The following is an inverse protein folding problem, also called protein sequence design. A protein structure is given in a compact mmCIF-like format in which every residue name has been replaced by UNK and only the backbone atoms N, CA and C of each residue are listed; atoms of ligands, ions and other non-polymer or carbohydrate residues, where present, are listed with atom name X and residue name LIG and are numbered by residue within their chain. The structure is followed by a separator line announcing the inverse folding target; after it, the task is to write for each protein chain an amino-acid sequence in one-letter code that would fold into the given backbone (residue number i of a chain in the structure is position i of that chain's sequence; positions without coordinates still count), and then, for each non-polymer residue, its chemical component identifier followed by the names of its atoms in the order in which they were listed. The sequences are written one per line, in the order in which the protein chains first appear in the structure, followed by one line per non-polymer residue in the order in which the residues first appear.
data_IF_616421340352
#
_entry.id   IF_616421340352
#
_cell.length_a   1.000
_cell.length_b   1.000
_cell.length_c   1.000
_cell.angle_alpha   90.00
_cell.angle_beta   90.00
_cell.angle_gamma   90.00
#
_symmetry.space_group_name_H-M   'P 1'
#
loop_
_entity.id
_entity.type
_entity.pdbx_description
1 polymer ?
#
# COMPACT_ATOMS: atom_id res chain seq x y z
N UNK A 1 -1.78 30.51 -10.51
CA UNK A 1 -1.16 29.96 -9.64
C UNK A 1 -0.68 28.54 -9.71
N UNK A 2 0.32 28.29 -9.37
CA UNK A 2 0.33 26.84 -9.89
C UNK A 2 0.00 25.76 -9.12
N UNK A 3 -0.68 24.26 -9.98
CA UNK A 3 -1.05 23.80 -8.46
C UNK A 3 -0.29 23.04 -8.00
N UNK A 4 -0.65 23.02 -6.47
CA UNK A 4 0.78 22.39 -5.63
C UNK A 4 0.96 21.17 -6.40
N UNK A 5 2.50 20.88 -5.85
CA UNK A 5 3.67 19.80 -6.34
C UNK A 5 3.01 18.31 -5.42
N UNK A 6 2.68 17.04 -6.04
CA UNK A 6 2.21 16.22 -5.31
C UNK A 6 4.07 15.40 -4.58
N UNK A 7 3.87 15.17 -3.70
CA UNK A 7 4.60 13.99 -2.97
C UNK A 7 4.32 12.46 -2.57
N UNK A 8 4.03 11.80 -3.38
CA UNK A 8 4.25 10.15 -3.25
C UNK A 8 4.98 9.68 -2.20
N UNK A 9 4.68 9.76 -0.80
CA UNK A 9 5.65 9.13 0.13
C UNK A 9 5.32 7.50 0.80
N UNK A 10 6.58 7.15 0.73
CA UNK A 10 6.33 5.69 1.12
C UNK A 10 7.40 5.40 2.58
N UNK A 11 7.18 4.60 2.83
CA UNK A 11 7.97 4.46 4.63
C UNK A 11 9.69 4.28 3.76
N UNK A 12 9.84 3.41 2.74
CA UNK A 12 10.77 2.82 2.46
C UNK A 12 11.50 1.22 2.36
N UNK A 13 12.05 1.03 1.91
CA UNK A 13 12.49 -0.60 2.26
C UNK A 13 14.42 -0.81 1.90
N UNK A 14 14.93 -1.49 2.30
CA UNK A 14 16.49 -2.32 2.02
C UNK A 14 16.00 -2.97 0.83
N UNK A 15 14.66 -3.47 0.56
CA UNK A 15 14.54 -3.79 -0.59
C UNK A 15 14.34 -3.26 -2.03
N UNK A 16 14.99 -3.43 -3.21
CA UNK A 16 15.33 -2.44 -4.26
C UNK A 16 14.03 -2.53 -5.15
N UNK A 17 13.23 -3.96 -5.22
CA UNK A 17 11.49 -4.03 -5.73
C UNK A 17 10.87 -3.35 -4.86
N UNK A 18 11.08 -2.98 -3.52
CA UNK A 18 10.01 -1.55 -2.83
C UNK A 18 10.15 -0.50 -3.64
N UNK A 19 11.17 0.45 -3.91
CA UNK A 19 11.46 1.36 -4.10
C UNK A 19 11.21 1.48 -5.67
N UNK A 20 11.49 0.32 -6.73
CA UNK A 20 10.91 -0.02 -7.95
C UNK A 20 9.60 0.24 -8.36
N UNK A 21 9.04 -0.29 -7.26
CA UNK A 21 7.36 -0.39 -7.34
C UNK A 21 6.61 0.92 -6.63
N UNK A 22 7.15 1.60 -5.87
CA UNK A 22 7.12 3.45 -5.57
C UNK A 22 7.85 4.13 -6.97
N UNK A 23 8.25 4.08 -7.28
CA UNK A 23 8.49 4.78 -8.43
C UNK A 23 7.81 4.50 -9.93
N UNK A 24 7.30 3.92 -10.03
CA UNK A 24 6.56 2.67 -10.84
C UNK A 24 5.28 3.84 -10.63
N UNK A 25 4.79 3.55 -9.18
CA UNK A 25 3.26 3.83 -9.03
C UNK A 25 3.36 5.34 -9.11
N UNK A 26 4.61 6.55 -8.95
CA UNK A 26 4.57 7.63 -9.21
C UNK A 26 4.41 7.67 -10.73
N UNK A 27 5.11 7.19 -11.53
CA UNK A 27 5.05 7.12 -12.67
C UNK A 27 4.05 6.83 -13.02
N UNK A 28 3.35 6.17 -13.18
CA UNK A 28 1.80 5.60 -13.67
C UNK A 28 1.00 6.99 -12.89
N UNK A 29 0.97 7.59 -11.60
CA UNK A 29 0.80 9.57 -10.95
C UNK A 29 0.58 9.80 -12.51
N UNK A 30 1.83 9.98 -13.00
CA UNK A 30 2.47 11.00 -13.34
C UNK A 30 1.73 10.94 -15.07
N UNK A 31 1.79 9.58 -15.31
CA UNK A 31 1.06 9.26 -16.63
C UNK A 31 -0.89 9.91 -16.88
N UNK A 32 -1.49 9.63 -15.57
CA UNK A 32 -2.52 9.90 -15.58
C UNK A 32 -2.78 11.75 -15.32
N UNK A 33 -1.94 12.42 -15.21
CA UNK A 33 -1.59 13.94 -14.53
C UNK A 33 -0.73 14.52 -15.31
N UNK A 34 -0.37 14.81 -16.41
CA UNK A 34 0.93 14.50 -17.19
C UNK A 34 1.42 16.43 -16.78
N UNK A 35 0.33 16.93 -16.67
CA UNK A 35 0.44 18.37 -16.15
C UNK A 35 0.64 18.84 -14.45
N UNK A 36 0.45 17.36 -13.64
CA UNK A 36 1.02 17.78 -12.23
C UNK A 36 2.28 17.71 -11.58
N UNK A 37 3.36 18.33 -11.35
CA UNK A 37 4.85 17.53 -10.81
C UNK A 37 4.23 17.00 -10.10
N UNK A 38 5.04 15.66 -9.79
CA UNK A 38 4.56 14.73 -9.24
C UNK A 38 6.34 13.67 -8.58
N UNK A 39 6.27 14.00 -7.51
CA UNK A 39 7.71 12.99 -7.11
C UNK A 39 7.54 12.18 -6.06
N UNK A 40 8.36 10.91 -6.38
CA UNK A 40 8.43 9.87 -5.39
C UNK A 40 9.52 10.75 -4.21
N UNK A 41 9.05 10.19 -3.05
CA UNK A 41 10.03 10.15 -1.81
C UNK A 41 9.74 9.11 -0.60
N UNK A 42 11.13 8.93 0.18
CA UNK A 42 11.08 8.34 1.14
C UNK A 42 11.24 8.94 2.26
N UNK A 43 10.93 7.83 3.56
CA UNK A 43 10.75 8.24 4.56
C UNK A 43 12.01 8.23 5.60
N UNK A 44 12.45 6.61 5.11
CA UNK A 44 13.91 5.95 5.60
C UNK A 44 14.31 4.96 4.48
N UNK A 45 15.61 4.41 4.52
CA UNK A 45 15.81 3.23 4.05
C UNK A 45 16.25 3.32 2.44
N UNK A 46 15.64 4.71 1.69
CA UNK A 46 15.71 4.18 0.11
C UNK A 46 15.84 5.88 -0.05
N UNK A 47 16.33 6.05 -1.43
CA UNK A 47 16.54 7.73 -1.77
C UNK A 47 15.35 8.05 -2.75
N UNK A 48 15.39 9.00 -3.19
CA UNK A 48 15.13 10.29 -2.65
C UNK A 48 14.66 10.54 -1.21
N UNK A 49 15.40 10.90 -0.15
CA UNK A 49 14.74 10.94 1.39
C UNK A 49 13.98 12.55 0.90
N UNK A 50 12.22 12.31 2.02
CA UNK A 50 11.56 13.69 1.93
C UNK A 50 12.24 14.76 2.05
N UNK A 51 13.06 14.91 2.99
CA UNK A 51 13.75 16.77 2.82
C UNK A 51 13.96 16.79 1.54
N UNK A 52 14.94 15.75 0.68
CA UNK A 52 15.77 16.33 -0.66
C UNK A 52 14.70 16.49 -1.85
N UNK A 53 13.50 15.84 -1.43
CA UNK A 53 12.86 16.13 -2.30
C UNK A 53 12.31 17.27 -2.70
N UNK A 54 11.88 18.00 -1.17
CA UNK A 54 10.99 19.66 -1.29
C UNK A 54 11.98 20.07 -1.26
N UNK A 55 12.77 20.07 -0.84
CA UNK A 55 14.03 21.43 -1.52
C UNK A 55 14.43 21.35 -2.71
N UNK A 56 14.53 20.26 -3.57
CA UNK A 56 14.33 20.38 -5.15
C UNK A 56 13.34 20.67 -5.41
N UNK A 57 11.84 20.81 -4.74
CA UNK A 57 10.58 21.27 -5.44
C UNK A 57 10.30 23.54 -4.62
N UNK A 58 11.08 23.31 -3.79
CA UNK A 58 11.23 24.64 -3.62
C UNK A 58 12.42 25.67 -4.51
N UNK A 59 13.43 25.02 -4.87
CA UNK A 59 14.45 25.42 -5.73
C UNK A 59 13.92 26.06 -6.86
N UNK A 60 12.62 24.93 -7.23
CA UNK A 60 12.04 25.22 -9.09
C UNK A 60 10.94 25.87 -8.44
N UNK A 61 10.49 26.60 -7.50
CA UNK A 61 9.48 27.68 -7.29
C UNK A 61 8.41 26.99 -6.71
N UNK A 62 8.47 25.54 -6.24
CA UNK A 62 6.87 25.22 -5.60
C UNK A 62 6.92 25.58 -4.35
N UNK A 63 5.85 26.41 -3.94
CA UNK A 63 5.70 26.69 -2.41
C UNK A 63 4.35 26.19 -2.24
N UNK A 64 4.03 25.22 -2.96
CA UNK A 64 2.60 24.48 -1.94
C UNK A 64 3.06 22.75 -2.57
N UNK A 65 2.84 22.16 -1.22
CA UNK A 65 3.14 20.68 -1.79
C UNK A 65 2.08 19.96 -0.98
N UNK A 66 1.48 18.84 -1.90
CA UNK A 66 0.70 17.81 -1.10
C UNK A 66 1.49 16.43 -0.94
N UNK A 67 1.07 16.02 0.12
CA UNK A 67 1.73 14.70 0.53
C UNK A 67 0.85 13.71 0.91
N UNK A 68 1.01 12.44 0.12
CA UNK A 68 0.14 11.50 0.14
C UNK A 68 0.90 10.48 0.59
N UNK A 69 0.35 10.06 1.59
CA UNK A 69 1.70 8.60 2.21
C UNK A 69 0.64 7.04 1.44
N UNK A 70 1.94 6.96 1.14
CA UNK A 70 1.48 5.03 0.01
C UNK A 70 1.44 4.45 1.46
N UNK A 71 0.94 4.24 2.37
CA UNK A 71 0.74 3.53 3.65
C UNK A 71 -0.74 3.06 3.20
N UNK A 72 -0.63 1.37 3.40
CA UNK A 72 -2.26 0.44 3.34
C UNK A 72 -2.88 0.67 4.80
N UNK A 73 -2.43 0.69 5.77
CA UNK A 73 -2.43 0.21 7.43
C UNK A 73 -2.59 1.31 7.68
N UNK A 74 -2.83 1.72 8.80
CA UNK A 74 -2.93 3.05 9.63
C UNK A 74 -2.00 2.16 10.99
N UNK A 75 -0.62 2.38 10.28
CA UNK A 75 0.67 1.65 11.74
C UNK A 75 1.07 3.20 12.70
N UNK A 76 1.06 2.93 13.75
CA UNK A 76 1.93 3.89 14.59
C UNK A 76 3.00 4.80 14.06
N UNK A 77 3.50 4.88 13.29
CA UNK A 77 4.34 5.60 12.61
C UNK A 77 3.49 6.35 11.23
N UNK A 78 2.13 5.92 10.90
CA UNK A 78 1.86 6.98 9.98
C UNK A 78 1.34 8.19 10.31
N UNK A 79 0.85 8.06 11.94
CA UNK A 79 0.46 9.56 12.59
C UNK A 79 1.63 9.80 13.40
N UNK A 80 2.85 10.12 13.46
CA UNK A 80 3.71 10.63 13.74
C UNK A 80 5.23 10.82 13.16
N UNK A 81 5.47 9.82 11.97
CA UNK A 81 6.69 10.18 11.00
C UNK A 81 6.31 11.27 10.27
N UNK A 82 5.16 10.66 9.38
CA UNK A 82 4.64 12.05 8.22
C UNK A 82 4.53 13.17 8.91
N UNK A 83 3.54 13.34 9.76
CA UNK A 83 3.21 14.76 10.61
C UNK A 83 5.18 15.48 10.76
N UNK A 84 5.81 14.92 11.70
CA UNK A 84 7.11 15.42 11.96
C UNK A 84 8.18 15.63 10.65
N UNK A 85 7.90 14.89 9.52
CA UNK A 85 8.89 15.48 8.66
C UNK A 85 8.48 16.57 7.96
N UNK A 86 6.81 16.50 7.78
CA UNK A 86 5.82 17.68 6.88
C UNK A 86 6.39 18.73 8.07
N UNK A 87 6.37 19.05 9.35
CA UNK A 87 6.81 20.20 10.10
C UNK A 87 7.86 20.38 9.83
N UNK A 88 8.97 19.96 9.54
CA UNK A 88 10.66 20.23 9.63
C UNK A 88 10.96 20.29 8.51
N UNK A 89 10.23 20.40 7.30
CA UNK A 89 10.15 20.47 6.00
C UNK A 89 9.58 22.11 5.89
N UNK A 90 8.49 22.46 6.53
CA UNK A 90 7.74 23.97 7.12
C UNK A 90 8.80 24.56 7.45
N UNK A 91 9.33 24.39 8.96
CA UNK A 91 10.09 25.17 9.30
C UNK A 91 11.93 25.35 9.22
N UNK A 92 11.96 24.85 7.62
CA UNK A 92 13.36 25.39 6.88
C UNK A 92 12.89 26.11 5.87
N UNK A 93 11.72 25.73 5.39
CA UNK A 93 11.48 27.07 4.14
C UNK A 93 10.13 27.89 4.31
N UNK A 94 11.05 29.27 4.77
CA UNK A 94 10.05 29.93 5.02
C UNK A 94 8.69 30.32 3.81
N UNK A 95 7.68 30.40 3.94
CA UNK A 95 6.51 30.23 2.93
C UNK A 95 5.85 28.93 2.27
N UNK A 96 6.60 27.85 2.79
CA UNK A 96 6.19 26.77 2.38
C UNK A 96 4.80 26.42 2.82
N UNK A 97 4.00 26.00 2.44
CA UNK A 97 3.12 25.26 2.73
C UNK A 97 2.83 23.77 2.54
N UNK A 98 3.00 22.78 3.36
CA UNK A 98 2.48 21.58 3.14
C UNK A 98 0.98 21.31 3.30
N UNK A 99 0.42 20.06 2.77
CA UNK A 99 -0.62 19.39 3.33
C UNK A 99 -0.32 17.76 3.32
N UNK A 100 -0.37 17.32 4.16
CA UNK A 100 -0.33 15.91 4.44
C UNK A 100 -2.26 15.43 3.84
N UNK A 101 -2.12 14.44 3.26
CA UNK A 101 -3.06 13.85 3.04
C UNK A 101 -3.54 12.51 4.10
N UNK A 102 -4.51 11.86 4.14
CA UNK A 102 -5.28 10.79 4.46
C UNK A 102 -4.35 9.68 3.65
N UNK A 103 -3.69 8.39 4.49
CA UNK A 103 -3.19 7.65 3.86
C UNK A 103 -4.27 6.69 3.02
N UNK A 104 -3.55 5.54 1.84
CA UNK A 104 -3.95 4.86 0.76
C UNK A 104 -5.49 4.37 1.46
N UNK A 105 -4.64 3.69 2.65
CA UNK A 105 -5.98 2.74 3.46
C UNK A 105 -6.21 1.47 2.79
N UNK A 106 -7.36 0.81 3.35
CA UNK A 106 -7.49 -0.69 2.73
C UNK A 106 -9.04 0.03 1.94
N UNK A 107 -8.86 0.33 1.34
CA UNK A 107 -9.92 1.06 0.12
C UNK A 107 -10.64 -0.07 -0.67
N UNK A 108 -11.88 -0.25 -0.62
CA UNK A 108 -12.79 -1.61 -1.66
C UNK A 108 -12.22 -2.26 -2.78
N UNK A 109 -11.85 -0.30 -3.30
CA UNK A 109 -11.60 -1.02 -4.83
C UNK A 109 -10.31 -1.42 -5.32
N UNK A 110 -9.04 -1.32 -4.14
CA UNK A 110 -8.26 -2.47 -3.91
C UNK A 110 -8.70 -4.23 -4.28
N UNK A 111 -9.86 -4.64 -4.17
CA UNK A 111 -10.38 -5.73 -4.01
C UNK A 111 -10.14 -6.22 -5.60
N UNK A 112 -10.35 -5.07 -6.80
CA UNK A 112 -10.58 -5.46 -8.01
C UNK A 112 -8.79 -5.76 -8.64
N UNK A 113 -7.82 -5.46 -8.03
CA UNK A 113 -6.34 -5.25 -8.49
C UNK A 113 -5.96 -6.69 -8.16
N UNK A 114 -6.54 -6.93 -6.67
CA UNK A 114 -6.05 -8.04 -5.38
C UNK A 114 -6.60 -9.42 -6.40
N UNK A 115 -7.83 -9.02 -7.11
CA UNK A 115 -8.63 -9.80 -7.93
C UNK A 115 -7.72 -10.48 -9.05
N UNK A 116 -7.44 -9.63 -9.79
CA UNK A 116 -6.83 -9.53 -10.76
C UNK A 116 -4.96 -10.28 -11.00
N UNK A 117 -4.78 -9.60 -9.20
CA UNK A 117 -2.98 -10.49 -9.16
C UNK A 117 -3.10 -12.15 -8.64
N UNK A 118 -4.51 -12.04 -7.85
CA UNK A 118 -4.60 -13.48 -7.75
C UNK A 118 -4.79 -14.20 -9.08
N UNK A 119 -5.63 -13.68 -9.90
CA UNK A 119 -5.73 -14.63 -11.35
C UNK A 119 -4.44 -14.75 -11.74
N UNK A 120 -3.79 -14.36 -11.92
CA UNK A 120 -2.41 -14.60 -12.57
C UNK A 120 -2.03 -15.44 -11.92
N UNK A 121 -1.69 -15.25 -10.59
CA UNK A 121 -1.01 -16.72 -9.54
C UNK A 121 -1.63 -18.04 -10.29
N UNK A 122 -3.35 -18.18 -10.22
CA UNK A 122 -3.77 -18.89 -10.29
C UNK A 122 -3.94 -20.16 -11.21
N UNK A 123 -3.53 -18.71 -12.72
CA UNK A 123 -2.80 -19.23 -13.91
C UNK A 123 -1.36 -19.70 -14.03
N UNK A 124 -0.80 -19.13 -13.88
CA UNK A 124 0.65 -19.61 -12.71
C UNK A 124 0.74 -20.96 -12.84
N UNK A 125 -0.19 -20.99 -11.77
CA UNK A 125 0.07 -22.70 -11.05
C UNK A 125 -0.99 -23.72 -11.52
N UNK A 126 -1.52 -23.04 -12.48
CA UNK A 126 -2.79 -24.27 -13.58
C UNK A 126 -3.72 -24.86 -12.45
N UNK A 127 -4.18 -23.99 -11.63
CA UNK A 127 -5.31 -24.34 -10.54
C UNK A 127 -6.83 -23.36 -11.18
N UNK A 128 -7.43 -23.87 -11.16
CA UNK A 128 -9.09 -24.10 -11.69
C UNK A 128 -10.30 -23.67 -10.41
N UNK A 129 -9.89 -24.34 -9.55
CA UNK A 129 -10.94 -24.24 -8.36
C UNK A 129 -10.06 -23.64 -6.87
N UNK A 130 -10.61 -23.25 -6.15
CA UNK A 130 -10.90 -22.53 -4.78
C UNK A 130 -11.64 -22.91 -3.67
N UNK A 131 -11.27 -23.12 -2.54
CA UNK A 131 -12.24 -23.91 -1.56
C UNK A 131 -12.27 -22.71 -0.13
N UNK A 132 -11.24 -22.11 -0.36
CA UNK A 132 -10.97 -20.64 0.69
C UNK A 132 -9.92 -19.99 0.46
N UNK A 133 -9.83 -18.65 1.07
CA UNK A 133 -9.06 -17.89 0.37
C UNK A 133 -8.45 -17.36 2.24
N UNK A 134 -7.03 -16.92 2.18
CA UNK A 134 -6.59 -16.02 2.91
C UNK A 134 -6.28 -15.04 2.29
N UNK A 135 -6.12 -13.88 3.29
CA UNK A 135 -5.67 -11.95 2.75
C UNK A 135 -4.65 -11.92 3.63
N UNK A 136 -3.52 -11.62 3.18
CA UNK A 136 -2.03 -11.71 4.40
C UNK A 136 -2.31 -10.43 3.86
N UNK A 137 -2.16 -9.81 4.94
CA UNK A 137 -1.12 -8.56 4.96
C UNK A 137 0.11 -8.18 6.28
N UNK A 138 0.45 -7.34 6.59
CA UNK A 138 1.78 -6.72 7.24
C UNK A 138 1.14 -7.00 8.66
N UNK A 139 -0.16 -6.89 9.31
CA UNK A 139 -0.15 -6.57 10.79
C UNK A 139 0.69 -5.76 11.49
N UNK A 140 -0.14 -5.43 12.49
CA UNK A 140 0.17 -4.17 13.36
C UNK A 140 -0.01 -4.59 15.02
N UNK A 141 0.63 -3.99 15.68
CA UNK A 141 0.79 -3.83 16.97
C UNK A 141 -0.79 -3.15 17.50
N UNK A 142 -1.59 -2.31 16.81
CA UNK A 142 -2.79 -1.96 17.15
C UNK A 142 -4.13 -2.94 16.17
N UNK A 143 -4.56 -3.10 17.38
CA UNK A 143 -6.31 -4.03 17.14
C UNK A 143 -6.86 -3.67 16.13
N UNK A 144 -6.94 -2.57 16.27
CA UNK A 144 -7.88 -1.47 15.32
C UNK A 144 -7.97 -2.00 13.75
N UNK A 145 -6.51 -1.61 13.24
CA UNK A 145 -5.25 -1.35 12.01
C UNK A 145 -5.90 -2.85 11.44
N UNK A 146 -5.87 -4.03 12.65
CA UNK A 146 -5.96 -5.12 11.89
C UNK A 146 -7.57 -5.54 12.15
N UNK A 147 -8.13 -5.09 12.51
CA UNK A 147 -9.77 -5.35 12.71
C UNK A 147 -10.25 -5.21 10.79
N UNK A 148 -9.37 -3.47 10.51
CA UNK A 148 -9.65 -3.10 9.03
C UNK A 148 -9.59 -3.99 7.64
N UNK A 149 -8.35 -4.71 8.17
CA UNK A 149 -7.68 -6.73 7.27
C UNK A 149 -8.79 -7.39 7.31
N UNK A 150 -9.34 -7.62 8.41
CA UNK A 150 -10.36 -8.63 8.70
C UNK A 150 -11.53 -8.53 8.20
N UNK A 151 -12.11 -7.22 7.92
CA UNK A 151 -13.23 -6.39 7.52
C UNK A 151 -12.84 -6.70 6.24
N UNK A 152 -11.87 -6.23 5.48
CA UNK A 152 -11.58 -6.49 3.78
C UNK A 152 -11.80 -7.67 3.74
N UNK A 153 -11.21 -8.83 4.01
CA UNK A 153 -11.21 -9.81 3.64
C UNK A 153 -12.43 -10.49 3.37
N UNK A 154 -13.68 -10.24 4.94
CA UNK A 154 -15.15 -11.01 4.61
C UNK A 154 -15.53 -9.95 3.49
N UNK A 155 -15.75 -8.47 3.08
CA UNK A 155 -15.65 -8.08 2.00
C UNK A 155 -15.49 -9.21 0.50
N UNK A 156 -14.07 -9.49 0.16
CA UNK A 156 -13.87 -10.29 -0.57
C UNK A 156 -13.80 -11.89 -0.55
N UNK A 157 -14.24 -12.26 1.07
CA UNK A 157 -14.30 -13.58 0.46
C UNK A 157 -16.23 -13.50 -0.04
N UNK A 158 -16.99 -12.50 0.65
CA UNK A 158 -18.30 -12.72 0.25
C UNK A 158 -18.49 -12.42 -1.00
N UNK A 159 -17.36 -11.57 -2.26
CA UNK A 159 -17.48 -11.35 -3.50
C UNK A 159 -17.47 -12.95 -3.93
N UNK A 160 -16.65 -13.64 -3.38
CA UNK A 160 -16.34 -14.99 -4.24
C UNK A 160 -17.04 -15.80 -3.52
N UNK A 161 -17.54 -15.57 -2.97
CA UNK A 161 -18.31 -17.07 -1.84
C UNK A 161 -17.62 -17.95 -1.17
N UNK A 162 -16.61 -17.71 -0.79
CA UNK A 162 -15.19 -18.59 -0.49
C UNK A 162 -15.47 -18.14 1.22
N UNK A 163 -15.17 -19.41 1.92
CA UNK A 163 -14.42 -18.86 3.62
C UNK A 163 -13.51 -18.39 3.11
N UNK A 164 -12.86 -17.03 4.13
CA UNK A 164 -12.12 -16.36 4.41
C UNK A 164 -11.16 -16.21 5.63
N UNK A 165 -9.93 -16.40 5.44
CA UNK A 165 -8.96 -15.87 6.89
C UNK A 165 -8.14 -14.14 6.67
N UNK A 166 -8.41 -13.41 7.30
CA UNK A 166 -7.10 -12.70 7.50
C UNK A 166 -5.96 -13.41 8.20
N UNK A 167 -4.64 -12.91 7.41
CA UNK A 167 -3.51 -13.40 8.03
C UNK A 167 -2.29 -12.31 7.93
N UNK A 168 -1.61 -12.43 8.91
CA UNK A 168 -0.58 -11.59 8.99
C UNK A 168 0.65 -11.83 9.17
N UNK A 169 1.91 -10.85 8.12
CA UNK A 169 2.48 -11.25 8.35
C UNK A 169 3.77 -10.92 9.45
N UNK A 170 3.42 -9.79 10.53
CA UNK A 170 3.76 -9.62 11.76
C UNK A 170 3.16 -9.13 12.93
N UNK A 171 3.57 -8.74 13.62
CA UNK A 171 2.71 -8.21 15.15
C UNK A 171 1.38 -8.94 15.91
N UNK A 172 0.88 -9.49 14.72
CA UNK A 172 -0.94 -10.40 15.14
C UNK A 172 -0.92 -11.80 14.64
N UNK A 173 -1.40 -12.57 15.19
CA UNK A 173 -1.67 -13.71 14.63
C UNK A 173 -3.19 -13.24 13.92
N UNK A 174 -3.29 -14.52 13.10
CA UNK A 174 -2.73 -15.43 12.42
C UNK A 174 -1.71 -15.38 11.57
N UNK A 175 0.01 -15.93 11.45
CA UNK A 175 0.18 -15.98 10.60
C UNK A 175 -0.22 -16.70 9.03
N UNK A 176 0.55 -16.60 7.76
CA UNK A 176 -0.42 -17.04 7.25
C UNK A 176 -0.53 -18.24 6.70
N UNK A 177 0.95 -19.14 6.70
CA UNK A 177 0.81 -20.75 6.90
C UNK A 177 0.34 -20.93 8.37
N UNK A 178 -0.27 -20.35 8.88
CA UNK A 178 -0.93 -21.07 10.36
C UNK A 178 -2.87 -21.12 9.57
N UNK A 179 -2.96 -19.62 8.81
CA UNK A 179 -4.25 -19.41 8.38
C UNK A 179 -4.77 -21.13 7.59
N UNK A 180 -3.36 -20.85 6.01
CA UNK A 180 -3.92 -22.00 5.17
C UNK A 180 -3.70 -23.17 6.05
N UNK A 181 -2.81 -23.52 7.23
CA UNK A 181 -3.11 -24.97 7.97
C UNK A 181 -4.34 -25.48 8.42
N UNK A 182 -4.92 -24.02 9.03
CA UNK A 182 -6.38 -24.05 9.96
C UNK A 182 -7.88 -24.67 8.58
N UNK A 183 -7.20 -23.72 6.99
CA UNK A 183 -8.47 -24.51 6.49
C UNK A 183 -7.94 -26.04 6.03
N UNK A 184 -7.06 -26.83 6.14
CA UNK A 184 -6.45 -27.59 5.99
C UNK A 184 -7.11 -28.67 6.25
N UNK A 185 -7.26 -28.28 8.02
CA UNK A 185 -7.68 -29.10 9.15
C UNK A 185 -9.31 -29.21 8.85
N UNK A 186 -10.03 -28.11 8.35
CA UNK A 186 -10.91 -27.86 7.99
C UNK A 186 -11.51 -29.13 6.84
N UNK A 187 -10.77 -29.59 5.77
CA UNK A 187 -10.82 -30.28 5.05
C UNK A 187 -10.26 -29.91 3.70
N UNK A 188 -10.24 -28.27 3.33
CA UNK A 188 -10.08 -27.59 2.51
C UNK A 188 -8.61 -28.00 1.76
N UNK A 189 -8.71 -27.96 0.50
CA UNK A 189 -7.55 -28.53 -0.80
C UNK A 189 -7.01 -27.72 -1.61
N UNK A 190 -7.86 -26.38 -1.86
CA UNK A 190 -7.67 -25.33 -2.87
C UNK A 190 -7.10 -23.88 -2.42
N UNK A 191 -6.45 -24.02 -1.12
CA UNK A 191 -6.69 -22.58 -0.53
C UNK A 191 -5.36 -21.88 -0.99
N UNK A 192 -5.96 -20.35 -1.94
CA UNK A 192 -5.48 -19.43 -2.12
C UNK A 192 -5.19 -18.61 -1.14
N UNK A 193 -3.90 -17.68 -1.55
CA UNK A 193 -3.69 -16.57 -0.31
C UNK A 193 -3.07 -15.10 -1.31
N UNK A 194 -4.11 -13.94 -1.16
CA UNK A 194 -3.71 -13.01 -1.97
C UNK A 194 -2.71 -11.83 -1.03
N UNK A 195 -2.09 -11.10 -1.63
CA UNK A 195 -1.10 -10.10 -1.03
C UNK A 195 -1.51 -8.89 -0.79
N UNK A 196 -1.80 -8.72 0.39
CA UNK A 196 -2.73 -6.83 0.85
C UNK A 196 -1.25 -6.45 0.92
N UNK A 197 -0.63 -5.80 0.24
CA UNK A 197 1.02 -5.27 0.09
C UNK A 197 0.44 -4.22 -1.10
N UNK A 198 1.71 -3.24 -0.87
CA UNK A 198 1.70 -2.71 -1.93
C UNK A 198 2.56 -2.80 -2.94
N UNK A 199 3.86 -3.42 -2.50
CA UNK A 199 5.09 -3.73 -3.14
C UNK A 199 5.99 -5.05 -2.50
N UNK A 200 7.11 -5.85 -3.23
CA UNK A 200 7.22 -6.55 -2.87
C UNK A 200 8.30 -6.29 -1.67
N UNK A 201 8.96 -7.30 -0.91
CA UNK A 201 9.71 -6.94 -0.34
C UNK A 201 9.79 -8.45 1.53
N UNK A 202 10.87 -8.59 2.13
CA UNK A 202 10.67 -9.06 3.36
C UNK A 202 9.50 -9.75 3.99
N UNK A 203 8.49 -9.06 4.27
CA UNK A 203 6.64 -9.06 4.70
C UNK A 203 6.05 -9.82 4.10
N UNK A 204 6.01 -9.63 2.49
CA UNK A 204 5.28 -10.02 1.96
C UNK A 204 6.00 -11.45 1.50
N UNK A 205 7.40 -11.79 0.84
CA UNK A 205 8.05 -12.81 0.72
C UNK A 205 7.78 -13.84 1.46
N UNK A 206 8.36 -13.14 3.12
CA UNK A 206 7.81 -14.12 4.13
C UNK A 206 6.47 -15.18 4.26
N UNK A 207 5.65 -13.94 3.59
CA UNK A 207 3.76 -14.57 4.00
C UNK A 207 3.81 -15.28 3.03
N UNK A 208 4.06 -15.56 1.55
CA UNK A 208 4.19 -16.18 0.95
C UNK A 208 4.50 -17.19 0.64
N UNK A 209 6.38 -17.65 1.36
CA UNK A 209 6.98 -18.87 1.61
C UNK A 209 6.38 -19.84 2.63
N UNK A 210 5.90 -18.97 3.99
CA UNK A 210 4.84 -19.89 4.69
C UNK A 210 3.20 -20.25 3.89
N UNK A 211 3.07 -19.55 3.42
CA UNK A 211 1.79 -19.46 2.78
C UNK A 211 2.10 -21.45 2.14
N UNK A 212 2.94 -20.97 0.87
CA UNK A 212 3.32 -21.97 0.24
C UNK A 212 3.78 -23.35 0.77
N UNK A 213 4.71 -23.45 1.87
CA UNK A 213 4.74 -24.43 2.78
C UNK A 213 4.03 -25.11 3.74
N UNK A 214 3.10 -24.19 3.84
CA UNK A 214 1.62 -24.61 4.64
C UNK A 214 0.33 -25.47 3.39
N UNK A 215 1.37 -25.47 2.29
CA UNK A 215 0.12 -26.29 1.21
C UNK A 215 -0.58 -25.28 0.28
N UNK A 216 -1.01 -24.00 0.65
CA UNK A 216 -1.47 -23.10 -0.66
C UNK A 216 -0.96 -23.33 -1.85
N UNK A 217 -2.12 -23.39 -2.79
CA UNK A 217 -2.03 -23.44 -4.18
C UNK A 217 -1.33 -22.39 -5.17
N UNK A 218 -2.05 -21.14 -4.96
CA UNK A 218 -1.34 -20.40 -5.11
C UNK A 218 -0.98 -18.83 -4.01
N UNK A 219 -0.21 -17.84 -4.23
CA UNK A 219 0.14 -16.95 -4.00
C UNK A 219 0.10 -15.79 -4.56
N UNK A 220 -0.89 -14.67 -4.72
CA UNK A 220 -0.49 -13.51 -5.23
C UNK A 220 0.61 -13.03 -4.93
N UNK A 221 0.96 -12.05 -6.08
CA UNK A 221 1.74 -10.93 -6.19
C UNK A 221 1.38 -9.63 -4.89
N UNK A 222 2.45 -8.65 -4.90
CA UNK A 222 1.48 -7.64 -4.08
C UNK A 222 0.84 -6.43 -5.10
N UNK A 223 0.23 -5.71 -5.06
CA UNK A 223 -0.72 -4.98 -5.36
C UNK A 223 0.02 -4.39 -6.63
N UNK A 224 1.15 -3.51 -6.20
CA UNK A 224 1.94 -3.32 -7.04
C UNK A 224 1.37 -1.86 -7.46
N UNK A 225 1.87 -1.74 -8.77
CA UNK A 225 2.57 0.00 -9.10
C UNK A 225 1.00 0.06 -10.10
N UNK A 226 -0.54 -0.25 -9.99
CA UNK A 226 -1.90 -0.74 -10.46
C UNK A 226 -2.49 0.37 -10.91
N UNK A 227 -3.45 0.98 -11.74
CA UNK A 227 -3.79 2.57 -11.94
C UNK A 227 -4.89 2.75 -10.87
N UNK A 228 -5.42 1.30 -10.52
CA UNK A 228 -6.12 2.04 -9.47
C UNK A 228 -5.86 2.25 -8.54
N UNK A 229 -4.02 2.13 -7.55
CA UNK A 229 -3.56 2.76 -6.64
C UNK A 229 -3.05 4.04 -7.33
N UNK A 230 -2.62 4.58 -8.47
CA UNK A 230 -2.90 5.76 -8.97
C UNK A 230 -3.44 6.56 -8.89
N UNK A 231 -5.10 6.14 -9.18
CA UNK A 231 -6.12 7.02 -9.31
C UNK A 231 -6.44 7.56 -7.75
N UNK A 232 -6.44 6.43 -6.87
CA UNK A 232 -6.39 6.54 -5.39
C UNK A 232 -5.64 7.92 -5.14
N UNK A 233 -4.32 7.35 -5.13
CA UNK A 233 -3.42 8.90 -4.69
C UNK A 233 -4.07 10.20 -5.75
N UNK A 234 -4.13 10.28 -6.69
CA UNK A 234 -4.92 11.59 -7.27
C UNK A 234 -6.49 11.58 -6.50
N UNK A 235 -6.75 11.11 -6.04
CA UNK A 235 -8.15 11.17 -5.08
C UNK A 235 -7.94 11.98 -3.90
N UNK A 236 -6.66 11.49 -3.25
CA UNK A 236 -6.02 12.01 -2.30
C UNK A 236 -5.40 12.99 -2.48
N UNK A 237 -4.78 13.45 -3.44
CA UNK A 237 -4.32 14.59 -3.90
C UNK A 237 -4.98 15.86 -4.05
N UNK A 238 -6.47 15.42 -5.18
CA UNK A 238 -7.35 16.50 -5.13
C UNK A 238 -8.29 17.07 -3.53
N UNK A 239 -8.28 16.48 -2.75
CA UNK A 239 -8.61 16.56 -1.13
C UNK A 239 -7.55 17.66 -0.73
N UNK A 240 -6.46 17.29 -0.62
CA UNK A 240 -5.92 18.18 -0.08
C UNK A 240 -5.23 19.36 -0.90
N UNK A 241 -5.10 18.97 -2.12
CA UNK A 241 -4.97 20.43 -2.93
C UNK A 241 -5.84 21.69 -2.87
N UNK A 242 -7.84 20.75 -2.09
CA UNK A 242 -8.30 21.95 -2.18
C UNK A 242 -8.15 22.64 -0.76
N UNK A 243 -7.43 21.95 -0.03
CA UNK A 243 -7.58 22.85 1.13
C UNK A 243 -6.38 23.93 1.60
N UNK A 244 -5.43 23.65 0.27
CA UNK A 244 -4.72 24.66 -0.10
C UNK A 244 -5.24 26.25 -0.37
N UNK A 245 -6.44 25.67 -1.19
CA UNK A 245 -6.53 27.28 -1.55
C UNK A 245 -7.32 28.39 -0.37
N UNK A 246 -6.64 29.22 -0.56
CA UNK A 246 -7.44 30.46 0.07
C UNK A 246 -8.82 30.66 -0.23
N UNK A 247 -9.27 31.22 1.27
CA UNK A 247 -11.07 31.12 0.94
C UNK A 247 -11.19 32.82 1.13
#
# INVERSE_FOLDING_TARGET
MTAPALVTLAHGSRDPRSAATIESLTAEVRRLRPDLRVEAAFLELAEPGFHAVVDRLVAAGHDEVVVVPLLLNEGYHAGVDVPRVVQEAMDRHVGLQVRQTRILGMEPAFLGVLDERLRDALRGARVRELDALVLAASGSSDPVANQAVARLARVWGARHHLPVAAAFASSAPPATGEAVRAFRREGRRHVAVASMFLAPGFLPDRAAELALEAGAVAVSEPLGADPELARTVLARYAVGAVELVPV
#
